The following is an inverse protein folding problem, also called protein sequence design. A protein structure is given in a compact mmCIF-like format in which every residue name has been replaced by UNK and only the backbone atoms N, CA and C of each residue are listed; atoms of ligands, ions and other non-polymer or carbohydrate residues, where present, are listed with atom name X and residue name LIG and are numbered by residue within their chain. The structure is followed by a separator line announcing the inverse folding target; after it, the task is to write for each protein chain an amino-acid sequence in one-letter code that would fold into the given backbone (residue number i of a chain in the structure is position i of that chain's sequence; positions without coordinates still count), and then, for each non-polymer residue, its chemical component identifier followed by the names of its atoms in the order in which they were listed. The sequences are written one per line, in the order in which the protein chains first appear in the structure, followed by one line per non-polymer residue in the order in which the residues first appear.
data_IF_960183904821
#
_entry.id   IF_960183904821
#
_cell.length_a   1.000
_cell.length_b   1.000
_cell.length_c   1.000
_cell.angle_alpha   90.00
_cell.angle_beta   90.00
_cell.angle_gamma   90.00
#
_symmetry.space_group_name_H-M   'P 1'
#
loop_
_entity.id
_entity.type
_entity.pdbx_description
1 polymer ?
#
# COMPACT_ATOMS: atom_id res chain seq x y z
N UNK A 1 -19.61 11.87 7.29
CA UNK A 1 -18.32 11.81 7.09
C UNK A 1 -17.82 10.72 6.35
N UNK A 2 -16.97 11.09 5.41
CA UNK A 2 -16.51 9.43 4.22
C UNK A 2 -16.36 8.17 5.16
N UNK A 3 -17.42 7.03 5.01
CA UNK A 3 -16.42 6.02 6.21
C UNK A 3 -15.18 5.45 6.00
N UNK A 4 -14.43 5.22 7.06
CA UNK A 4 -13.08 5.11 6.70
C UNK A 4 -13.48 3.76 5.93
N UNK A 5 -11.93 3.82 5.15
CA UNK A 5 -11.73 2.69 3.93
C UNK A 5 -11.26 2.07 4.98
N UNK A 6 -11.64 1.05 6.00
CA UNK A 6 -11.05 0.33 6.82
C UNK A 6 -10.40 -1.01 6.21
N UNK A 7 -9.03 -1.40 6.43
CA UNK A 7 -8.59 -2.20 6.01
C UNK A 7 -8.91 -3.40 7.22
N UNK A 8 -8.96 -4.48 6.99
CA UNK A 8 -8.74 -6.04 8.52
C UNK A 8 -8.21 -6.70 8.11
N UNK A 9 -7.56 -7.30 8.74
CA UNK A 9 -6.35 -8.77 8.32
C UNK A 9 -7.50 -10.23 7.92
N UNK A 10 -6.87 -10.76 7.40
CA UNK A 10 -7.50 -11.91 6.99
C UNK A 10 -8.20 -12.92 8.85
N UNK A 11 -7.32 -12.44 10.01
CA UNK A 11 -8.01 -12.84 11.07
C UNK A 11 -8.85 -12.17 11.47
N UNK A 12 -9.21 -10.89 11.53
CA UNK A 12 -10.35 -10.32 11.50
C UNK A 12 -11.33 -10.46 10.73
N UNK A 13 -11.16 -10.83 9.21
CA UNK A 13 -12.47 -11.14 8.38
C UNK A 13 -12.56 -12.67 8.86
N UNK A 14 -12.17 -13.86 9.62
CA UNK A 14 -12.47 -15.09 9.61
C UNK A 14 -13.27 -15.04 10.70
N UNK A 15 -12.86 -13.72 11.87
CA UNK A 15 -13.65 -13.86 13.18
C UNK A 15 -15.24 -13.25 12.91
N UNK A 16 -15.17 -11.99 11.93
CA UNK A 16 -16.25 -11.73 11.70
C UNK A 16 -17.51 -12.60 11.12
N UNK A 17 -16.88 -13.38 10.18
CA UNK A 17 -17.64 -14.18 9.70
C UNK A 17 -17.76 -15.35 10.54
N UNK A 18 -16.91 -16.08 11.27
CA UNK A 18 -17.70 -16.82 12.25
C UNK A 18 -18.61 -16.15 12.93
N UNK A 19 -18.92 -15.21 14.15
CA UNK A 19 -19.93 -14.59 14.66
C UNK A 19 -20.77 -14.03 13.70
N UNK A 20 -21.22 -13.72 12.63
CA UNK A 20 -21.89 -13.53 11.40
C UNK A 20 -22.28 -14.77 11.26
N UNK A 21 -21.94 -15.96 11.16
CA UNK A 21 -22.59 -17.30 10.63
C UNK A 21 -23.05 -18.07 11.97
N UNK A 22 -23.20 -17.88 13.08
CA UNK A 22 -24.15 -18.65 14.16
C UNK A 22 -25.62 -17.49 14.01
N UNK A 23 -25.79 -16.27 13.52
CA UNK A 23 -27.19 -15.64 13.36
C UNK A 23 -27.84 -16.14 11.88
N UNK A 24 -26.83 -16.73 11.08
CA UNK A 24 -27.21 -16.71 9.74
C UNK A 24 -27.12 -18.45 9.28
N UNK A 25 -28.71 -18.61 8.48
CA UNK A 25 -28.88 -20.03 7.73
C UNK A 25 -27.28 -20.67 7.19
N UNK A 26 -27.21 -21.58 6.88
CA UNK A 26 -25.83 -22.52 6.43
C UNK A 26 -25.63 -22.04 4.92
N UNK A 27 -24.51 -21.51 5.16
CA UNK A 27 -23.73 -20.99 3.56
C UNK A 27 -24.61 -19.37 2.89
N UNK A 28 -25.40 -18.95 3.83
CA UNK A 28 -26.21 -17.43 3.59
C UNK A 28 -25.05 -16.99 3.27
N UNK A 29 -23.93 -17.11 3.34
CA UNK A 29 -22.12 -15.79 3.59
C UNK A 29 -21.98 -16.15 2.18
N UNK A 30 -21.89 -17.88 1.44
CA UNK A 30 -21.18 -18.13 0.28
C UNK A 30 -22.07 -17.21 -0.65
N UNK A 31 -23.59 -17.58 -0.65
CA UNK A 31 -24.42 -17.18 -1.45
C UNK A 31 -24.83 -15.53 -1.94
N UNK A 32 -24.41 -14.75 -0.54
CA UNK A 32 -24.30 -13.43 -0.98
C UNK A 32 -23.50 -13.31 -1.62
N UNK A 33 -22.05 -13.76 -0.95
CA UNK A 33 -20.59 -13.53 -1.71
C UNK A 33 -20.55 -13.57 -3.34
N UNK A 34 -21.55 -14.96 -3.73
CA UNK A 34 -21.72 -15.10 -5.11
C UNK A 34 -22.45 -14.69 -5.96
N UNK A 35 -23.51 -13.83 -5.30
CA UNK A 35 -24.42 -12.92 -6.15
C UNK A 35 -23.64 -11.60 -6.26
N UNK A 36 -23.00 -11.22 -4.81
CA UNK A 36 -21.80 -10.10 -5.30
C UNK A 36 -21.16 -9.91 -6.29
N UNK A 37 -20.29 -11.70 -6.65
CA UNK A 37 -19.26 -11.64 -7.50
C UNK A 37 -20.28 -11.56 -8.75
N UNK A 38 -21.34 -12.33 -9.04
CA UNK A 38 -21.87 -12.28 -9.97
C UNK A 38 -22.24 -10.39 -10.54
N UNK A 39 -22.42 -9.62 -9.63
CA UNK A 39 -23.12 -8.48 -10.07
C UNK A 39 -21.39 -7.52 -10.59
N UNK A 40 -20.77 -7.71 -9.65
CA UNK A 40 -19.47 -7.42 -10.25
C UNK A 40 -19.38 -7.61 -11.50
N UNK A 41 -19.66 -8.66 -12.18
CA UNK A 41 -19.02 -9.41 -13.21
C UNK A 41 -19.82 -8.77 -14.53
N UNK A 42 -21.51 -8.83 -14.05
CA UNK A 42 -22.21 -8.11 -15.02
C UNK A 42 -22.18 -6.70 -15.31
N UNK A 43 -21.20 -6.04 -14.15
CA UNK A 43 -20.89 -4.55 -14.57
C UNK A 43 -19.44 -4.80 -15.16
N UNK A 44 -18.78 -5.49 -15.34
CA UNK A 44 -17.76 -5.62 -16.16
C UNK A 44 -17.83 -6.33 -17.68
N UNK A 45 -18.72 -6.77 -17.94
CA UNK A 45 -19.44 -7.30 -19.55
C UNK A 45 -19.99 -6.43 -20.54
N UNK A 46 -18.86 -6.20 -21.27
CA UNK A 46 -19.26 -5.00 -22.54
C UNK A 46 -20.37 -4.86 -22.97
N UNK A 47 -21.01 -5.95 -23.03
CA UNK A 47 -22.51 -6.09 -23.84
C UNK A 47 -23.65 -6.92 -23.08
N UNK A 48 -24.55 -7.37 -23.93
CA UNK A 48 -25.81 -7.89 -23.42
C UNK A 48 -24.95 -9.33 -23.03
N UNK A 49 -25.71 -9.74 -21.76
CA UNK A 49 -25.34 -10.93 -21.10
C UNK A 49 -24.91 -12.28 -22.19
N UNK A 50 -26.14 -12.43 -22.81
CA UNK A 50 -26.44 -13.44 -23.72
C UNK A 50 -26.00 -13.88 -24.41
N UNK A 51 -24.58 -12.92 -24.95
CA UNK A 51 -23.25 -13.43 -25.97
C UNK A 51 -22.27 -13.37 -24.87
N UNK A 52 -22.60 -13.18 -23.98
CA UNK A 52 -21.08 -13.37 -23.16
C UNK A 52 -20.09 -14.20 -22.55
N UNK A 53 -19.35 -14.24 -22.60
CA UNK A 53 -18.66 -15.79 -22.41
C UNK A 53 -17.74 -15.87 -21.27
N UNK A 54 -18.48 -16.07 -20.21
CA UNK A 54 -17.62 -16.27 -18.82
C UNK A 54 -16.99 -17.28 -18.23
N UNK A 55 -15.52 -17.54 -18.03
CA UNK A 55 -14.76 -18.67 -17.64
C UNK A 55 -14.58 -17.70 -16.27
N UNK A 56 -14.65 -19.23 -15.54
CA UNK A 56 -15.13 -18.95 -13.95
C UNK A 56 -13.82 -20.49 -13.36
N UNK A 57 -12.84 -20.06 -12.72
CA UNK A 57 -11.78 -20.94 -12.28
C UNK A 57 -12.59 -21.22 -10.20
N UNK A 58 -12.82 -22.39 -10.19
CA UNK A 58 -13.20 -22.54 -8.63
C UNK A 58 -12.09 -23.70 -8.26
N UNK A 59 -11.41 -23.21 -7.24
CA UNK A 59 -10.92 -24.06 -6.17
C UNK A 59 -11.04 -24.92 -5.51
N UNK A 60 -10.66 -25.32 -4.84
CA UNK A 60 -11.11 -26.43 -3.72
C UNK A 60 -11.62 -25.78 -2.29
N UNK A 61 -11.07 -24.82 -2.01
CA UNK A 61 -11.67 -23.88 -0.65
C UNK A 61 -12.99 -23.00 -1.34
N UNK A 62 -13.49 -22.42 -0.08
CA UNK A 62 -14.50 -21.35 0.32
C UNK A 62 -14.53 -20.60 -1.02
N UNK A 63 -13.12 -19.80 -1.17
CA UNK A 63 -13.28 -18.65 -2.39
C UNK A 63 -13.80 -19.41 -4.18
N UNK A 64 -13.71 -20.69 -3.92
CA UNK A 64 -14.44 -21.65 -5.04
C UNK A 64 -15.04 -21.94 -5.20
N UNK A 65 -16.10 -21.92 -3.74
CA UNK A 65 -17.18 -21.97 -3.40
C UNK A 65 -18.08 -20.40 -3.93
N UNK A 66 -17.57 -19.52 -3.59
CA UNK A 66 -17.96 -18.61 -4.15
C UNK A 66 -18.06 -18.31 -5.42
N UNK A 67 -17.03 -18.57 -6.27
CA UNK A 67 -16.58 -18.92 -7.43
C UNK A 67 -18.27 -19.67 -8.29
N UNK A 68 -18.39 -20.92 -7.82
CA UNK A 68 -19.48 -21.87 -8.16
C UNK A 68 -20.64 -21.22 -8.14
N UNK A 69 -21.10 -20.39 -6.74
CA UNK A 69 -22.39 -19.16 -6.63
C UNK A 69 -22.43 -18.44 -8.18
N UNK A 70 -21.25 -17.85 -7.98
CA UNK A 70 -21.08 -16.90 -8.95
C UNK A 70 -21.62 -16.94 -10.49
N UNK A 71 -20.96 -18.24 -10.73
CA UNK A 71 -20.99 -18.87 -11.99
C UNK A 71 -22.59 -19.33 -12.28
N UNK A 72 -23.37 -19.86 -11.01
CA UNK A 72 -24.64 -20.18 -11.17
C UNK A 72 -25.23 -19.16 -11.15
N UNK A 73 -25.65 -17.89 -10.59
CA UNK A 73 -25.92 -16.79 -10.80
C UNK A 73 -26.18 -16.11 -12.45
N UNK A 74 -24.55 -16.18 -12.80
CA UNK A 74 -24.14 -15.29 -14.12
C UNK A 74 -25.11 -16.68 -15.41
N UNK A 75 -24.70 -17.52 -15.16
CA UNK A 75 -25.86 -18.62 -15.89
C UNK A 75 -27.03 -18.50 -15.99
N UNK A 76 -27.61 -18.20 -14.65
CA UNK A 76 -29.20 -17.94 -14.48
C UNK A 76 -29.23 -16.33 -15.10
N UNK A 77 -28.64 -15.52 -15.11
CA UNK A 77 -28.53 -14.27 -15.94
C UNK A 77 -28.62 -14.41 -17.32
N UNK A 78 -27.92 -15.54 -17.85
CA UNK A 78 -28.30 -16.05 -19.27
C UNK A 78 -26.73 -16.04 -20.23
N UNK A 79 -25.91 -15.67 -19.11
CA UNK A 79 -24.13 -16.04 -19.65
C UNK A 79 -24.09 -17.21 -19.80
N UNK A 80 -23.42 -17.44 -21.03
CA UNK A 80 -22.46 -18.74 -21.31
C UNK A 80 -21.14 -18.59 -20.31
N UNK A 81 -21.55 -19.20 -19.48
CA UNK A 81 -20.43 -19.80 -18.40
C UNK A 81 -19.87 -21.04 -18.73
N UNK A 82 -18.80 -21.25 -18.61
CA UNK A 82 -17.74 -22.57 -18.62
C UNK A 82 -17.05 -22.03 -17.14
N UNK A 83 -16.98 -23.92 -16.70
CA UNK A 83 -16.34 -23.65 -15.42
C UNK A 83 -15.16 -24.54 -15.47
N UNK A 84 -13.71 -24.28 -14.71
CA UNK A 84 -12.71 -25.01 -14.63
C UNK A 84 -12.65 -25.24 -13.59
N UNK A 85 -13.08 -26.93 -12.97
CA UNK A 85 -13.47 -27.11 -11.66
C UNK A 85 -11.92 -27.86 -10.77
N UNK A 86 -11.61 -27.30 -9.36
CA UNK A 86 -11.15 -27.95 -8.66
C UNK A 86 -11.39 -28.93 -8.20
N UNK A 87 -11.60 -30.53 -7.90
CA UNK A 87 -12.04 -31.33 -6.99
C UNK A 87 -11.03 -31.52 -5.96
N UNK A 88 -11.88 -31.75 -4.53
CA UNK A 88 -11.19 -31.73 -3.64
C UNK A 88 -11.77 -31.42 -1.95
N UNK A 89 -12.88 -30.59 -2.70
CA UNK A 89 -13.13 -29.32 -1.50
C UNK A 89 -14.50 -30.21 -0.90
N UNK A 90 -14.71 -30.70 0.27
CA UNK A 90 -15.44 -31.13 1.48
C UNK A 90 -16.02 -30.24 2.18
N UNK A 91 -16.28 -29.17 2.03
CA UNK A 91 -16.87 -28.04 2.82
C UNK A 91 -18.22 -28.35 2.69
N UNK A 92 -19.28 -27.72 3.36
CA UNK A 92 -21.14 -28.57 2.99
C UNK A 92 -21.61 -27.32 2.25
N UNK A 93 -20.72 -26.28 2.34
CA UNK A 93 -21.58 -24.96 1.18
C UNK A 93 -20.78 -25.06 0.39
N UNK A 94 -19.65 -25.54 0.40
CA UNK A 94 -19.07 -25.41 -1.89
C UNK A 94 -19.93 -26.15 -2.15
N UNK A 95 -20.12 -27.98 -1.50
CA UNK A 95 -20.78 -28.73 -1.92
C UNK A 95 -22.34 -28.23 -2.86
N UNK A 96 -23.06 -27.58 -1.78
CA UNK A 96 -24.15 -27.18 -2.14
C UNK A 96 -24.04 -26.06 -3.39
N UNK A 97 -22.88 -24.91 -3.34
CA UNK A 97 -22.37 -24.13 -4.74
C UNK A 97 -22.73 -25.11 -5.72
N UNK A 98 -21.58 -26.34 -6.16
CA UNK A 98 -21.26 -27.32 -6.94
C UNK A 98 -22.76 -27.98 -7.30
N UNK A 99 -23.30 -28.28 -6.65
CA UNK A 99 -24.74 -28.79 -7.08
C UNK A 99 -25.64 -27.17 -7.51
N UNK A 100 -25.77 -26.68 -7.03
CA UNK A 100 -26.26 -24.89 -7.73
C UNK A 100 -25.80 -24.89 -8.79
N UNK A 101 -24.54 -24.68 -9.07
CA UNK A 101 -23.69 -24.56 -10.87
C UNK A 101 -24.02 -26.03 -11.46
N UNK A 102 -23.84 -26.83 -11.11
CA UNK A 102 -23.98 -27.86 -11.72
C UNK A 102 -25.97 -27.85 -12.42
N UNK A 103 -26.45 -27.83 -11.74
CA UNK A 103 -27.78 -27.54 -11.89
C UNK A 103 -28.70 -26.24 -12.99
N UNK A 104 -27.22 -25.72 -13.56
CA UNK A 104 -27.38 -24.56 -14.44
C UNK A 104 -26.73 -24.54 -15.71
N UNK A 105 -27.00 -24.06 -16.08
CA UNK A 105 -26.70 -24.26 -17.74
C UNK A 105 -24.91 -23.99 -18.19
N UNK A 106 -24.20 -23.62 -16.88
CA UNK A 106 -23.06 -23.59 -17.04
C UNK A 106 -21.99 -25.03 -17.35
N UNK A 107 -21.17 -24.88 -18.28
CA UNK A 107 -20.75 -26.20 -18.74
C UNK A 107 -19.07 -25.81 -18.01
N UNK A 108 -19.39 -27.49 -17.27
CA UNK A 108 -17.70 -27.83 -17.11
C UNK A 108 -16.37 -28.55 -17.87
N UNK A 109 -15.70 -28.17 -17.40
CA UNK A 109 -14.67 -28.57 -18.38
C UNK A 109 -13.23 -28.54 -17.39
N UNK A 110 -12.01 -29.92 -17.60
CA UNK A 110 -11.22 -30.10 -16.82
C UNK A 110 -10.19 -28.98 -16.78
N UNK A 111 -9.27 -28.67 -16.02
CA UNK A 111 -8.43 -27.05 -15.34
C UNK A 111 -7.43 -27.49 -16.49
N UNK A 112 -7.84 -27.17 -17.67
CA UNK A 112 -6.21 -27.14 -18.10
C UNK A 112 -6.07 -26.05 -18.90
N UNK A 113 -4.42 -25.19 -18.92
CA UNK A 113 -3.99 -23.94 -19.29
C UNK A 113 -3.91 -23.59 -20.75
N UNK A 114 -4.57 -24.86 -21.32
CA UNK A 114 -4.46 -24.37 -23.01
C UNK A 114 -5.70 -24.15 -23.08
N UNK A 115 -6.91 -24.27 -22.46
CA UNK A 115 -8.23 -24.39 -23.07
C UNK A 115 -8.65 -22.77 -22.34
N UNK A 116 -7.64 -21.90 -21.42
CA UNK A 116 -7.32 -20.64 -21.24
C UNK A 116 -7.17 -19.70 -22.43
N UNK A 117 -5.96 -20.06 -22.66
CA UNK A 117 -5.18 -19.16 -24.02
C UNK A 117 -6.10 -19.21 -25.03
N UNK A 118 -6.79 -20.65 -25.26
CA UNK A 118 -7.29 -20.93 -26.71
C UNK A 118 -8.88 -19.86 -26.99
N UNK A 119 -9.29 -19.73 -25.82
CA UNK A 119 -10.43 -19.47 -25.34
C UNK A 119 -11.02 -17.89 -25.92
N UNK A 120 -11.75 -17.57 -26.34
CA UNK A 120 -12.80 -15.63 -26.56
C UNK A 120 -13.46 -15.75 -25.30
N UNK A 121 -12.91 -15.08 -24.18
CA UNK A 121 -13.62 -14.75 -23.48
C UNK A 121 -13.99 -13.14 -23.24
N UNK A 122 -14.99 -13.18 -22.90
CA UNK A 122 -15.49 -11.73 -22.41
C UNK A 122 -15.25 -11.41 -20.51
N UNK A 123 -15.29 -12.34 -20.21
CA UNK A 123 -13.96 -11.92 -18.76
C UNK A 123 -14.06 -13.58 -18.26
N UNK A 124 -13.18 -13.03 -17.46
CA UNK A 124 -12.41 -14.55 -16.88
C UNK A 124 -12.52 -14.33 -15.29
N UNK A 125 -13.09 -14.82 -14.42
CA UNK A 125 -13.52 -14.81 -12.97
C UNK A 125 -12.90 -15.73 -11.87
N UNK A 126 -11.40 -15.56 -11.25
CA UNK A 126 -10.56 -15.86 -10.46
C UNK A 126 -11.06 -15.91 -9.01
N UNK A 127 -11.16 -17.62 -8.62
CA UNK A 127 -12.37 -18.05 -6.96
C UNK A 127 -11.02 -19.39 -6.86
N UNK A 128 -9.64 -19.23 -7.51
CA UNK A 128 -8.83 -20.38 -7.18
C UNK A 128 -8.29 -20.28 -5.75
N UNK A 129 -8.02 -19.53 -5.27
CA UNK A 129 -7.60 -19.08 -3.67
C UNK A 129 -8.10 -17.97 -2.81
N UNK A 130 -8.37 -17.80 -1.84
CA UNK A 130 -8.89 -16.52 -1.38
C UNK A 130 -7.70 -16.28 0.02
N UNK A 131 -8.05 -15.99 0.96
CA UNK A 131 -7.54 -15.79 2.21
C UNK A 131 -6.87 -16.46 2.91
N UNK A 132 -7.18 -18.04 2.21
CA UNK A 132 -6.41 -19.16 2.73
C UNK A 132 -5.53 -19.07 2.71
N UNK A 133 -4.87 -18.59 1.51
CA UNK A 133 -3.49 -19.44 0.98
C UNK A 133 -2.17 -19.19 1.80
N UNK A 134 -1.63 -20.22 2.18
CA UNK A 134 -0.37 -19.71 3.03
C UNK A 134 0.80 -20.50 2.53
N UNK A 135 0.69 -21.04 1.10
CA UNK A 135 1.94 -21.79 0.09
C UNK A 135 1.42 -21.28 -0.73
N UNK A 136 3.10 -20.94 -1.93
CA UNK A 136 3.11 -20.63 -2.80
C UNK A 136 2.10 -21.39 -4.00
N UNK A 137 1.31 -20.99 -4.72
CA UNK A 137 0.87 -21.39 -5.78
C UNK A 137 1.83 -22.54 -6.83
N UNK A 138 1.58 -23.27 -6.76
CA UNK A 138 2.21 -24.53 -7.74
C UNK A 138 1.83 -25.47 -8.65
N UNK A 139 2.33 -25.91 -9.38
CA UNK A 139 1.90 -27.22 -10.59
C UNK A 139 0.37 -26.83 -11.17
N UNK A 140 -0.23 -27.62 -11.42
CA UNK A 140 -1.30 -27.18 -12.60
C UNK A 140 -2.13 -25.71 -12.18
N UNK A 141 -2.46 -25.69 -10.69
CA UNK A 141 -2.89 -23.96 -10.60
C UNK A 141 -1.77 -23.08 -11.19
N UNK A 142 -0.61 -23.17 -11.11
CA UNK A 142 0.24 -21.72 -11.64
C UNK A 142 0.57 -21.80 -12.98
N UNK A 143 0.47 -23.04 -13.36
CA UNK A 143 -0.06 -22.95 -14.88
C UNK A 143 -1.15 -22.11 -15.09
N UNK A 144 -2.41 -22.76 -14.52
CA UNK A 144 -3.85 -22.10 -15.06
C UNK A 144 -3.17 -20.17 -14.93
N UNK A 145 -2.84 -19.78 -13.61
CA UNK A 145 -2.63 -18.32 -13.33
C UNK A 145 -1.64 -17.68 -14.31
N UNK A 146 -0.89 -18.67 -14.59
CA UNK A 146 -0.25 -18.12 -16.30
C UNK A 146 -0.50 -17.83 -17.35
N UNK A 147 -1.34 -19.00 -17.72
CA UNK A 147 -2.72 -18.74 -18.93
C UNK A 147 -3.11 -17.36 -18.78
N UNK A 148 -4.16 -17.25 -17.40
CA UNK A 148 -4.85 -16.00 -16.85
C UNK A 148 -4.03 -14.31 -17.22
N UNK A 149 -3.15 -14.27 -16.58
CA UNK A 149 -2.17 -13.08 -16.74
C UNK A 149 -1.76 -13.10 -18.25
N UNK A 150 -1.81 -14.11 -19.49
CA UNK A 150 -1.29 -14.11 -20.96
C UNK A 150 -2.40 -13.55 -21.14
N UNK A 151 -3.24 -13.67 -20.83
CA UNK A 151 -4.71 -13.16 -21.32
C UNK A 151 -5.37 -11.86 -20.96
N UNK A 152 -4.77 -11.21 -20.02
CA UNK A 152 -4.86 -10.08 -19.50
C UNK A 152 -3.47 -8.77 -19.85
N UNK A 153 -2.14 -9.56 -20.14
CA UNK A 153 -1.35 -8.63 -20.77
C UNK A 153 -1.41 -8.17 -22.04
N UNK A 154 -1.99 -9.54 -22.92
CA UNK A 154 -2.51 -9.54 -24.54
C UNK A 154 -3.35 -8.11 -24.38
N UNK A 155 -4.55 -8.13 -23.04
CA UNK A 155 -5.47 -6.89 -23.66
C UNK A 155 -6.84 -7.21 -24.22
N UNK A 156 -7.18 -8.88 -24.09
CA UNK A 156 -7.72 -9.73 -25.00
C UNK A 156 -9.22 -9.48 -23.50
N UNK A 157 -8.61 -9.91 -22.47
CA UNK A 157 -9.90 -9.75 -21.32
C UNK A 157 -10.25 -8.97 -19.83
N UNK A 158 -10.99 -8.37 -19.18
CA UNK A 158 -10.68 -8.28 -18.22
C UNK A 158 -10.78 -9.86 -17.36
N UNK A 159 -10.46 -9.57 -16.09
CA UNK A 159 -9.84 -10.90 -14.94
C UNK A 159 -10.61 -9.91 -14.19
N UNK A 160 -11.45 -10.61 -13.22
CA UNK A 160 -12.39 -10.34 -11.94
C UNK A 160 -11.67 -11.06 -10.86
N UNK A 161 -11.21 -10.84 -10.15
CA UNK A 161 -10.43 -11.64 -8.83
C UNK A 161 -11.79 -11.79 -7.56
N UNK A 162 -11.84 -12.75 -7.02
CA UNK A 162 -12.84 -12.53 -6.09
C UNK A 162 -12.53 -13.08 -4.34
N UNK A 163 -12.47 -12.25 -3.75
CA UNK A 163 -12.25 -11.86 -2.65
C UNK A 163 -10.73 -11.70 -2.82
N UNK A 164 -9.78 -11.43 -2.93
CA UNK A 164 -8.34 -11.38 -3.45
C UNK A 164 -7.57 -12.09 -4.58
N UNK A 165 -6.89 -11.25 -5.07
CA UNK A 165 -6.00 -12.29 -6.36
C UNK A 165 -5.71 -13.66 -5.62
N UNK A 166 -5.62 -14.55 -6.75
CA UNK A 166 -5.30 -16.01 -5.98
C UNK A 166 -3.60 -15.78 -5.98
N UNK A 167 -2.96 -16.27 -5.11
CA UNK A 167 -1.43 -15.86 -4.95
C UNK A 167 -1.11 -14.76 -4.13
N UNK A 168 -1.55 -13.78 -3.91
CA UNK A 168 -1.50 -12.62 -3.20
C UNK A 168 -1.50 -12.77 -1.62
N UNK A 169 -0.79 -12.31 -0.94
CA UNK A 169 -0.87 -12.50 0.27
C UNK A 169 -2.22 -11.05 0.75
N UNK A 170 -3.26 -10.93 1.65
CA UNK A 170 -4.01 -10.13 1.89
C UNK A 170 -3.99 -9.43 2.97
N UNK A 171 -2.64 -10.07 4.04
CA UNK A 171 -2.34 -8.71 4.62
C UNK A 171 -1.46 -7.93 4.53
N UNK A 172 -0.03 -8.67 3.76
CA UNK A 172 0.85 -7.67 3.13
C UNK A 172 0.89 -7.50 1.95
N UNK A 173 0.43 -7.98 0.97
CA UNK A 173 0.16 -7.58 -0.27
C UNK A 173 1.40 -8.15 -0.78
N UNK A 174 2.62 -8.97 -0.43
CA UNK A 174 3.30 -9.83 -1.44
C UNK A 174 2.97 -10.85 -1.84
N UNK A 175 3.55 -11.54 -3.03
CA UNK A 175 3.03 -12.40 -3.60
C UNK A 175 3.37 -13.99 -2.54
N UNK A 176 2.72 -14.72 -2.14
CA UNK A 176 3.04 -16.07 -1.38
C UNK A 176 4.13 -17.18 -2.17
N UNK A 177 5.25 -16.79 -0.86
CA UNK A 177 6.28 -17.82 -1.01
C UNK A 177 7.18 -17.72 -2.52
N UNK A 178 7.85 -17.51 -1.99
CA UNK A 178 9.85 -17.44 -2.80
C UNK A 178 9.27 -17.82 -4.14
N UNK A 179 9.66 -17.76 -5.20
CA UNK A 179 9.08 -17.79 -6.78
C UNK A 179 7.98 -18.41 -6.94
N UNK A 180 6.70 -17.78 -5.66
CA UNK A 180 4.98 -17.84 -6.07
C UNK A 180 5.41 -16.75 -7.09
N UNK A 181 3.05 -17.24 -7.98
CA UNK A 181 2.59 -16.26 -8.99
C UNK A 181 1.43 -16.40 -8.43
N UNK A 182 1.33 -14.98 -8.47
CA UNK A 182 -0.25 -14.24 -8.17
C UNK A 182 -1.13 -13.92 -9.31
N UNK A 183 -2.42 -14.30 -9.74
CA UNK A 183 -3.40 -13.31 -10.73
C UNK A 183 -3.07 -12.21 -10.81
N UNK A 184 -3.07 -11.20 -12.22
CA UNK A 184 -3.03 -10.37 -12.52
C UNK A 184 -4.43 -9.51 -12.88
N UNK A 185 -5.04 -9.01 -11.57
CA UNK A 185 -6.83 -8.75 -12.11
C UNK A 185 -6.88 -7.55 -12.06
N UNK A 186 -7.58 -6.94 -13.41
CA UNK A 186 -8.13 -5.82 -14.15
C UNK A 186 -8.90 -5.36 -12.43
N UNK A 187 -9.41 -6.12 -12.16
CA UNK A 187 -10.99 -5.86 -10.96
C UNK A 187 -10.76 -6.61 -9.64
N UNK A 188 -10.94 -6.40 -8.60
CA UNK A 188 -11.22 -7.46 -7.41
C UNK A 188 -12.82 -7.30 -6.56
N UNK A 189 -13.21 -8.16 -6.15
CA UNK A 189 -14.14 -7.81 -5.40
C UNK A 189 -13.87 -8.68 -4.31
N UNK A 190 -14.09 -7.55 -3.26
CA UNK A 190 -13.42 -8.26 -1.73
C UNK A 190 -14.54 -8.43 -0.88
N UNK A 191 -14.80 -9.08 0.02
CA UNK A 191 -15.71 -9.34 0.82
C UNK A 191 -15.69 -9.27 1.89
N UNK A 192 -16.93 -8.42 2.89
CA UNK A 192 -16.90 -8.10 4.25
C UNK A 192 -16.59 -7.11 4.42
N UNK A 193 -15.31 -6.91 4.49
CA UNK A 193 -14.17 -5.64 4.37
C UNK A 193 -12.97 -5.56 3.59
N UNK A 194 -12.48 -4.68 3.29
CA UNK A 194 -11.07 -4.37 2.45
C UNK A 194 -9.60 -5.10 2.75
N UNK A 195 -8.72 -5.64 2.24
CA UNK A 195 -7.42 -5.98 2.87
C UNK A 195 -6.24 -5.19 3.06
N UNK A 196 -5.65 -5.13 3.46
CA UNK A 196 -3.90 -4.10 3.37
C UNK A 196 -3.68 -4.23 2.23
N UNK A 197 -3.14 -6.11 2.22
CA UNK A 197 -2.47 -6.78 1.31
C UNK A 197 -2.78 -6.15 -0.56
N UNK A 198 -3.92 -5.64 -0.45
CA UNK A 198 -5.02 -5.01 -2.06
C UNK A 198 -4.02 -3.61 -2.20
N UNK A 199 -3.76 -3.07 -1.87
CA UNK A 199 -3.34 -1.63 -1.56
C UNK A 199 -1.81 -1.06 -1.65
N UNK A 200 -0.94 -2.47 -1.23
CA UNK A 200 0.95 -2.42 -0.81
C UNK A 200 1.41 -2.93 -1.86
N UNK A 201 2.17 -3.16 -2.20
CA UNK A 201 3.69 -3.81 -2.27
C UNK A 201 3.35 -4.45 -3.83
N UNK A 202 3.44 -5.73 -3.94
CA UNK A 202 3.21 -6.27 -5.16
C UNK A 202 1.19 -6.38 -5.83
N UNK A 203 0.58 -6.52 -4.64
CA UNK A 203 -0.92 -6.00 -4.20
C UNK A 203 -1.70 -5.05 -5.61
N UNK A 204 -0.56 -4.02 -5.25
CA UNK A 204 -1.20 -2.92 -6.60
C UNK A 204 -0.85 -3.11 -7.77
N UNK A 205 -0.22 -4.27 -8.07
CA UNK A 205 0.04 -4.85 -9.33
C UNK A 205 -1.15 -5.62 -10.30
N UNK A 206 -1.17 -6.73 -8.80
CA UNK A 206 -2.47 -7.97 -8.75
C UNK A 206 -3.75 -7.54 -8.54
N UNK A 207 -3.95 -6.04 -7.87
CA UNK A 207 -5.41 -6.22 -7.38
C UNK A 207 -6.47 -5.00 -8.56
N UNK A 208 -5.92 -4.71 -9.43
CA UNK A 208 -6.48 -3.63 -10.21
C UNK A 208 -7.55 -2.82 -9.46
N UNK A 209 -8.96 -2.42 -9.73
CA UNK A 209 -9.67 -1.86 -9.00
C UNK A 209 -10.62 -2.36 -7.87
N UNK A 210 -10.40 -1.97 -6.92
CA UNK A 210 -10.97 -2.94 -6.02
C UNK A 210 -12.67 -2.19 -5.12
N UNK A 211 -13.25 -2.93 -5.22
CA UNK A 211 -14.77 -2.66 -4.22
C UNK A 211 -15.00 -3.94 -3.31
N UNK A 212 -15.36 -2.76 -2.16
CA UNK A 212 -16.34 -3.99 -1.14
C UNK A 212 -17.07 -4.20 -1.38
N UNK A 213 -17.61 -5.55 -0.79
CA UNK A 213 -18.82 -6.27 -0.81
C UNK A 213 -19.06 -6.63 0.95
N UNK A 214 -20.35 -5.66 1.63
CA UNK A 214 -20.25 -6.18 3.19
C UNK A 214 -21.17 -7.10 3.53
N UNK A 215 -21.83 -8.15 1.79
CA UNK A 215 -22.59 -9.55 2.27
C UNK A 215 -23.75 -8.87 3.29
N UNK A 216 -24.32 -7.32 4.04
CA UNK A 216 -25.12 -7.53 5.10
C UNK A 216 -24.89 -8.05 5.94
N UNK A 217 -23.96 -8.03 6.51
CA UNK A 217 -23.40 -8.66 7.94
C UNK A 217 -23.75 -7.10 8.82
N UNK A 218 -23.99 -7.50 10.05
CA UNK A 218 -24.74 -6.30 11.11
C UNK A 218 -23.06 -5.38 11.40
N UNK A 219 -22.84 -4.06 11.25
CA UNK A 219 -22.01 -3.42 11.58
C UNK A 219 -21.46 -3.52 12.82
N UNK A 220 -22.05 -4.00 13.98
CA UNK A 220 -21.42 -4.13 15.10
C UNK A 220 -21.09 -5.35 15.48
N UNK A 221 -20.85 -6.14 14.26
CA UNK A 221 -19.61 -7.63 13.83
C UNK A 221 -18.53 -7.13 14.05
N UNK A 222 -18.23 -5.54 13.14
CA UNK A 222 -16.67 -5.20 12.73
C UNK A 222 -15.98 -4.56 13.47
N UNK A 223 -14.85 -5.17 14.06
CA UNK A 223 -13.53 -4.89 14.87
C UNK A 223 -13.40 -3.48 14.67
N UNK A 224 -12.43 -2.47 15.70
CA UNK A 224 -11.47 -1.64 15.14
C UNK A 224 -10.71 -2.14 13.99
N UNK A 225 -10.47 -1.42 12.70
CA UNK A 225 -9.57 -1.85 11.92
C UNK A 225 -7.97 -1.94 12.10
N UNK A 226 -7.54 -2.64 11.55
CA UNK A 226 -5.94 -3.30 11.09
C UNK A 226 -5.41 -1.93 11.09
N UNK A 227 -5.88 -1.47 9.84
CA UNK A 227 -4.98 -0.23 9.17
C UNK A 227 -6.25 0.47 8.36
N UNK A 228 -5.87 1.74 7.81
CA UNK A 228 -6.83 2.56 7.12
C UNK A 228 -6.16 2.81 5.58
N UNK A 229 -7.04 2.93 4.84
CA UNK A 229 -6.31 3.52 3.25
C UNK A 229 -6.54 5.04 3.69
N UNK A 230 -5.60 5.87 3.27
CA UNK A 230 -5.14 7.34 3.13
C UNK A 230 -6.28 7.87 1.89
N UNK A 231 -7.36 8.45 2.53
CA UNK A 231 -7.93 9.78 1.88
C UNK A 231 -7.46 11.57 2.59
N UNK A 232 -7.51 12.06 1.38
CA UNK A 232 -7.07 13.74 1.85
C UNK A 232 -8.26 14.21 2.57
N UNK A 233 -9.32 13.65 3.08
CA UNK A 233 -10.84 13.94 3.65
C UNK A 233 -10.09 13.98 5.53
N UNK A 234 -9.20 13.06 5.71
CA UNK A 234 -8.65 13.31 6.57
C UNK A 234 -7.56 14.23 7.51
N UNK A 235 -7.19 14.79 6.38
CA UNK A 235 -6.42 15.78 6.99
C UNK A 235 -6.39 17.25 6.00
N UNK A 236 -7.35 17.38 5.36
CA UNK A 236 -8.18 18.36 4.59
C UNK A 236 -8.40 19.74 5.82
N UNK A 237 -8.92 19.73 7.17
CA UNK A 237 -8.94 21.08 7.71
C UNK A 237 -7.68 21.21 8.19
N UNK A 238 -6.39 20.74 8.23
CA UNK A 238 -4.86 21.05 8.05
C UNK A 238 -4.75 22.17 7.01
N UNK A 239 -5.01 21.71 6.01
CA UNK A 239 -4.96 22.72 5.12
C UNK A 239 -5.99 24.11 4.88
N UNK A 240 -5.48 24.89 5.96
CA UNK A 240 -5.58 26.21 6.21
C UNK A 240 -5.45 27.27 5.16
N UNK A 241 -6.65 27.65 4.55
CA UNK A 241 -5.74 29.28 3.94
C UNK A 241 -5.54 29.84 4.57
N UNK A 242 -4.13 30.57 3.64
CA UNK A 242 -3.25 31.55 4.70
C UNK A 242 -4.13 33.07 4.64
N UNK A 243 -4.08 33.26 6.25
CA UNK A 243 -4.10 34.92 6.45
C UNK A 243 -3.73 35.99 5.49
N UNK A 244 -4.65 36.90 5.57
CA UNK A 244 -4.06 37.73 3.99
C UNK A 244 -3.00 38.89 5.11
N UNK A 245 -3.18 38.70 6.27
CA UNK A 245 -2.02 39.57 7.34
C UNK A 245 -0.93 38.79 7.60
N UNK A 246 -0.20 37.90 7.06
CA UNK A 246 0.92 37.36 7.58
C UNK A 246 2.11 37.76 6.54
N UNK A 247 3.45 37.58 6.91
CA UNK A 247 4.71 37.50 7.25
C UNK A 247 5.67 36.13 6.61
N UNK A 248 6.97 36.39 6.06
CA UNK A 248 7.39 35.52 5.95
C UNK A 248 7.99 34.18 7.06
N UNK A 249 8.27 35.12 8.48
CA UNK A 249 8.37 34.34 10.01
C UNK A 249 6.56 33.43 10.20
N UNK A 250 5.38 33.46 9.39
CA UNK A 250 4.34 33.27 9.68
C UNK A 250 4.10 32.01 9.57
N UNK A 251 4.83 31.51 8.53
CA UNK A 251 4.70 30.09 8.09
C UNK A 251 6.24 29.16 7.79
N UNK A 252 7.08 29.68 9.29
CA UNK A 252 7.85 28.89 9.58
C UNK A 252 9.04 29.13 8.88
N UNK A 253 10.47 28.33 9.23
CA UNK A 253 11.42 28.26 8.88
C UNK A 253 12.05 26.83 8.89
N UNK A 254 12.28 26.51 7.48
CA UNK A 254 12.99 25.07 7.05
C UNK A 254 14.28 24.82 6.89
N UNK A 255 15.07 24.39 7.60
CA UNK A 255 16.32 24.22 7.28
C UNK A 255 16.92 23.06 6.87
N UNK A 256 17.46 22.71 5.39
CA UNK A 256 17.86 21.13 4.75
C UNK A 256 19.22 21.06 4.85
N UNK A 257 19.49 20.18 5.84
CA UNK A 257 21.30 19.48 6.33
C UNK A 257 21.16 18.20 5.19
N UNK A 258 22.21 19.14 4.09
CA UNK A 258 22.46 17.82 3.39
C UNK A 258 23.39 18.06 2.51
N UNK A 259 23.72 17.64 0.73
CA UNK A 259 24.63 18.08 -0.11
C UNK A 259 26.33 18.15 0.14
N UNK A 260 27.11 16.83 0.14
CA UNK A 260 27.96 16.72 0.36
C UNK A 260 28.40 16.29 -0.92
N UNK A 261 29.84 16.66 -1.17
CA UNK A 261 30.61 16.28 -2.54
C UNK A 261 29.80 15.43 -3.46
N UNK A 262 29.57 16.11 -4.83
CA UNK A 262 28.55 15.37 -5.51
C UNK A 262 27.38 15.24 -5.50
N UNK A 263 26.80 15.25 -4.58
CA UNK A 263 25.33 15.58 -3.96
C UNK A 263 24.58 16.57 -3.75
N UNK A 264 25.11 17.96 -3.99
CA UNK A 264 24.71 19.09 -3.99
C UNK A 264 22.96 19.10 -4.48
N UNK A 265 22.33 18.18 -5.64
CA UNK A 265 21.09 18.72 -6.34
C UNK A 265 20.16 17.90 -4.99
N UNK A 266 20.50 17.28 -3.87
CA UNK A 266 19.45 16.30 -3.18
C UNK A 266 18.85 17.75 -2.30
N UNK A 267 19.75 18.19 -1.59
CA UNK A 267 19.36 19.45 -0.77
C UNK A 267 18.42 20.56 -1.67
N UNK A 268 18.62 20.98 -2.45
CA UNK A 268 18.17 21.70 -3.62
C UNK A 268 17.07 21.38 -3.92
N UNK A 269 16.50 20.01 -4.46
CA UNK A 269 15.31 19.28 -4.67
C UNK A 269 14.56 19.44 -3.25
N UNK A 270 14.85 18.83 -2.04
CA UNK A 270 14.10 18.98 -1.08
C UNK A 270 13.89 21.28 -0.82
N UNK A 271 14.53 21.99 -0.85
CA UNK A 271 14.12 22.92 -0.48
C UNK A 271 12.97 23.71 -1.53
N UNK A 272 13.82 23.37 -3.16
CA UNK A 272 12.90 24.39 -4.08
C UNK A 272 10.96 23.34 -3.52
N UNK A 273 10.95 22.64 -3.09
CA UNK A 273 9.80 21.40 -2.58
C UNK A 273 9.54 22.49 -1.59
N UNK A 274 9.86 22.31 -0.45
CA UNK A 274 9.64 23.60 1.02
C UNK A 274 9.49 24.56 0.72
N UNK A 275 9.64 25.36 -0.26
CA UNK A 275 9.12 27.10 -0.80
C UNK A 275 7.73 26.72 -1.29
N UNK A 276 7.80 25.89 -2.01
CA UNK A 276 6.52 25.84 -3.26
C UNK A 276 5.47 24.89 -2.43
N UNK A 277 5.75 24.08 -1.07
CA UNK A 277 4.82 24.07 -0.33
C UNK A 277 4.65 24.79 0.61
N UNK A 278 5.27 26.08 0.33
CA UNK A 278 5.12 27.41 1.24
C UNK A 278 5.99 27.23 2.55
N UNK A 279 6.38 26.97 2.62
CA UNK A 279 8.06 27.17 4.01
C UNK A 279 7.95 29.11 3.49
N UNK A 280 8.26 29.58 4.66
CA UNK A 280 8.34 31.03 5.20
C UNK A 280 10.01 31.58 4.22
N UNK A 281 10.28 30.66 4.94
CA UNK A 281 12.24 30.95 4.49
C UNK A 281 12.86 29.27 4.71
N UNK A 282 13.72 29.46 3.44
CA UNK A 282 14.03 28.11 3.16
C UNK A 282 15.92 28.52 3.49
N UNK A 283 16.39 27.53 4.48
CA UNK A 283 17.78 27.15 4.29
C UNK A 283 18.45 26.48 3.53
N UNK A 284 19.62 25.88 2.67
CA UNK A 284 20.05 25.08 2.19
C UNK A 284 21.87 25.31 2.84
N UNK A 285 21.77 23.88 3.95
CA UNK A 285 22.85 23.80 4.94
C UNK A 285 23.58 22.64 4.31
N UNK A 286 24.49 22.65 3.43
CA UNK A 286 25.49 22.09 2.55
C UNK A 286 26.32 21.50 3.61
N UNK A 287 26.47 20.36 3.72
CA UNK A 287 27.66 19.69 4.69
C UNK A 287 28.92 19.31 3.71
N UNK A 288 28.89 19.60 2.62
CA UNK A 288 30.18 20.13 1.37
C UNK A 288 30.41 21.47 1.22
N UNK A 289 31.15 21.47 0.46
CA UNK A 289 31.23 23.51 -0.45
C UNK A 289 29.64 23.70 -0.49
N UNK A 290 29.55 25.27 -0.24
CA UNK A 290 28.00 25.28 -0.53
C UNK A 290 28.16 26.31 -1.36
N UNK A 291 26.81 26.24 -2.34
CA UNK A 291 26.69 26.64 -3.32
C UNK A 291 26.12 28.54 -2.93
N UNK A 292 26.81 29.51 -4.37
CA UNK A 292 26.31 30.50 -3.97
C UNK A 292 24.78 31.18 -3.83
N UNK A 293 24.33 30.38 -4.87
CA UNK A 293 22.78 30.64 -5.11
C UNK A 293 22.63 29.09 -5.59
N UNK A 294 20.75 29.18 -5.61
CA UNK A 294 20.63 28.29 -6.88
C UNK A 294 19.92 29.61 -7.98
N UNK A 295 20.55 28.95 -9.34
CA UNK A 295 20.08 29.66 -10.63
C UNK A 295 18.30 29.72 -10.46
N UNK A 296 17.57 28.38 -10.19
CA UNK A 296 16.43 28.40 -10.40
C UNK A 296 15.21 28.99 -9.64
N UNK A 297 16.25 29.02 -8.15
CA UNK A 297 15.50 29.71 -6.90
C UNK A 297 16.23 30.41 -6.18
N UNK A 298 16.40 31.73 -6.53
CA UNK A 298 17.56 32.50 -5.67
C UNK A 298 16.91 32.76 -4.52
N UNK A 299 15.77 32.46 -3.99
CA UNK A 299 14.86 32.87 -2.80
C UNK A 299 15.68 31.75 -1.61
N UNK A 300 16.09 30.69 -2.31
CA UNK A 300 17.25 29.67 -1.32
C UNK A 300 18.53 30.37 -0.57
N UNK A 301 18.08 30.45 0.87
CA UNK A 301 19.36 30.77 1.52
C UNK A 301 21.19 29.19 1.76
N UNK A 302 21.66 29.45 0.43
CA UNK A 302 22.71 28.75 0.90
C UNK A 302 23.84 28.99 1.77
N UNK A 303 24.49 28.10 2.15
CA UNK A 303 24.81 28.36 3.51
C UNK A 303 25.90 26.90 3.32
N UNK A 304 27.24 26.86 4.17
CA UNK A 304 27.40 25.87 4.88
C UNK A 304 27.04 25.74 6.43
N UNK A 305 26.34 24.24 6.49
CA UNK A 305 25.87 23.77 7.76
C UNK A 305 26.87 23.82 8.87
N UNK A 306 28.00 23.71 9.19
CA UNK A 306 28.91 24.51 10.06
C UNK A 306 28.63 25.55 10.43
N UNK A 307 28.19 25.64 12.00
CA UNK A 307 27.83 26.44 12.84
C UNK A 307 26.78 27.20 12.23
N UNK A 308 25.83 26.54 11.52
CA UNK A 308 24.45 26.88 11.69
C UNK A 308 23.84 26.48 13.04
N UNK A 309 22.57 27.42 13.27
CA UNK A 309 21.67 26.97 14.73
C UNK A 309 20.46 26.42 14.20
N UNK A 310 20.43 24.56 13.86
CA UNK A 310 19.95 24.08 14.01
C UNK A 310 18.35 24.20 15.19
N UNK A 311 18.38 25.08 16.29
CA UNK A 311 17.23 25.08 16.98
C UNK A 311 16.15 26.25 16.60
N UNK A 312 16.71 26.81 15.33
CA UNK A 312 15.77 27.74 15.05
C UNK A 312 14.76 27.41 13.87
N UNK A 313 15.27 26.54 13.09
CA UNK A 313 14.61 25.95 12.17
C UNK A 313 13.61 24.16 12.30
N UNK A 314 12.47 24.48 11.89
CA UNK A 314 12.75 22.58 11.34
C UNK A 314 13.45 21.95 10.49
N UNK A 315 14.29 20.86 10.43
CA UNK A 315 15.21 20.61 9.88
C UNK A 315 14.80 19.05 9.01
N UNK A 316 15.01 19.39 7.67
CA UNK A 316 15.19 17.96 7.24
C UNK A 316 16.38 17.67 6.63
N UNK A 317 17.09 16.72 7.56
CA UNK A 317 18.38 15.98 7.28
C UNK A 317 18.26 14.86 6.41
N UNK A 318 19.41 14.45 5.79
CA UNK A 318 20.04 13.36 4.98
C UNK A 318 20.05 13.68 3.47
N UNK A 319 19.43 14.43 3.00
CA UNK A 319 19.31 14.72 1.18
C UNK A 319 20.23 14.56 0.83
N UNK A 320 21.67 13.54 0.32
CA UNK A 320 22.83 13.65 -0.02
C UNK A 320 23.69 13.83 1.06
N UNK A 321 23.64 13.75 2.56
CA UNK A 321 24.48 14.25 3.51
C UNK A 321 25.83 13.75 3.50
N UNK A 322 25.96 12.17 2.89
CA UNK A 322 26.74 11.48 3.30
C UNK A 322 27.24 10.55 4.46
N UNK A 323 27.64 9.66 4.72
CA UNK A 323 27.66 8.87 5.79
C UNK A 323 29.24 8.93 6.80
N UNK A 324 29.90 9.71 6.19
CA UNK A 324 31.40 9.67 6.96
C UNK A 324 30.70 10.56 8.59
N UNK A 325 32.11 10.59 9.57
CA UNK A 325 32.12 11.44 10.75
C UNK A 325 31.62 12.32 10.49
N UNK A 326 32.36 13.09 9.71
CA UNK A 326 31.77 14.85 9.42
C UNK A 326 30.09 14.59 9.65
N UNK A 327 29.55 14.10 8.76
CA UNK A 327 28.41 13.83 8.32
C UNK A 327 27.24 13.42 10.03
N UNK A 328 27.80 12.53 10.40
CA UNK A 328 27.67 11.78 11.76
C UNK A 328 27.66 13.44 12.75
N UNK A 329 28.56 14.32 13.04
CA UNK A 329 28.45 15.32 14.04
C UNK A 329 27.59 16.37 13.60
N UNK A 330 27.49 16.57 12.18
CA UNK A 330 26.43 17.24 11.77
C UNK A 330 24.96 17.24 12.08
N UNK A 331 24.99 15.98 11.92
CA UNK A 331 23.57 15.44 12.24
C UNK A 331 23.11 15.35 13.71
N UNK A 332 24.05 14.87 14.40
CA UNK A 332 24.05 14.96 16.05
C UNK A 332 24.00 16.41 16.65
N UNK A 333 24.56 17.20 15.70
CA UNK A 333 24.23 18.68 16.34
C UNK A 333 22.70 19.31 15.76
N UNK A 334 21.95 18.62 14.61
CA UNK A 334 20.45 19.16 14.43
C UNK A 334 19.88 18.01 14.73
N UNK A 335 20.15 17.55 15.24
CA UNK A 335 19.16 15.97 16.80
C UNK A 335 19.32 16.41 17.74
N UNK A 336 19.71 17.34 18.09
CA UNK A 336 20.20 18.15 19.52
C UNK A 336 18.77 19.52 19.65
N UNK A 337 18.16 19.94 18.03
CA UNK A 337 17.28 20.87 18.25
C UNK A 337 16.33 20.40 18.83
N UNK A 338 14.92 21.26 19.47
CA UNK A 338 13.72 20.80 20.25
C UNK A 338 12.53 20.95 19.39
N UNK A 339 12.82 21.26 17.62
CA UNK A 339 12.22 21.50 16.71
C UNK A 339 11.59 20.16 15.78
N UNK A 340 10.69 19.75 14.92
CA UNK A 340 10.20 19.07 14.61
C UNK A 340 11.29 18.88 13.84
N UNK A 341 11.86 17.37 13.05
CA UNK A 341 12.46 16.90 12.14
C UNK A 341 11.96 15.82 10.97
N UNK A 342 12.45 16.09 10.16
CA UNK A 342 12.55 14.77 8.90
C UNK A 342 13.76 14.23 8.78
N UNK A 343 13.83 12.90 9.15
CA UNK A 343 15.07 12.47 8.69
C UNK A 343 14.89 11.13 7.33
N UNK A 344 15.90 11.29 6.43
CA UNK A 344 15.54 11.08 5.33
C UNK A 344 17.35 10.62 4.57
N UNK A 345 17.00 9.59 3.75
CA UNK A 345 18.34 9.07 2.81
C UNK A 345 19.73 9.00 3.75
N UNK A 346 20.82 9.72 3.84
CA UNK A 346 21.87 9.55 4.80
C UNK A 346 22.12 9.90 6.02
N UNK A 347 20.76 10.53 5.95
CA UNK A 347 20.31 10.16 7.77
C UNK A 347 20.14 9.18 8.22
N UNK A 348 19.14 8.67 7.54
CA UNK A 348 18.44 7.29 8.09
C UNK A 348 20.09 6.36 8.10
N UNK A 349 20.90 6.20 7.13
CA UNK A 349 21.82 5.29 6.80
C UNK A 349 23.03 5.37 8.36
N UNK A 350 23.30 6.92 8.88
CA UNK A 350 23.95 7.30 9.49
C UNK A 350 23.03 6.71 11.04
N UNK A 351 22.30 6.73 11.35
CA UNK A 351 21.13 6.59 12.57
C UNK A 351 20.99 4.47 12.27
N UNK A 352 20.95 4.01 11.34
CA UNK A 352 21.44 3.13 11.08
C UNK A 352 21.92 2.22 11.78
N UNK A 353 23.64 3.04 11.62
CA UNK A 353 24.86 2.49 11.34
C UNK A 353 25.44 2.98 13.17
N UNK A 354 25.29 3.85 13.66
CA UNK A 354 25.32 4.52 14.83
C UNK A 354 24.53 4.33 15.73
N UNK A 355 24.54 3.40 16.69
CA UNK A 355 23.52 3.41 18.15
C UNK A 355 23.21 4.37 18.84
N UNK A 356 24.18 5.33 18.87
CA UNK A 356 24.25 6.64 19.86
C UNK A 356 23.11 7.81 19.00
N UNK A 357 23.33 7.80 17.67
CA UNK A 357 22.16 8.64 16.65
C UNK A 357 21.06 7.92 16.83
N UNK A 358 20.90 6.66 16.83
CA UNK A 358 19.50 6.03 17.07
C UNK A 358 18.53 6.67 18.45
N UNK A 359 19.64 6.27 19.65
CA UNK A 359 19.26 6.46 20.75
C UNK A 359 18.77 8.40 21.03
N UNK A 360 19.36 8.97 20.31
CA UNK A 360 19.03 10.76 20.42
C UNK A 360 17.47 10.62 19.62
N UNK A 361 17.64 10.33 18.53
CA UNK A 361 16.35 9.86 17.67
C UNK A 361 15.28 9.78 19.08
N UNK A 362 15.18 8.50 19.07
CA UNK A 362 14.46 7.94 20.18
C UNK A 362 14.11 9.18 21.52
N UNK A 363 15.03 9.72 21.98
CA UNK A 363 15.34 10.84 22.93
C UNK A 363 14.32 11.99 22.32
N UNK A 364 14.00 12.28 21.24
CA UNK A 364 13.81 13.89 21.34
C UNK A 364 12.56 13.93 21.94
N UNK A 365 12.01 15.30 22.20
CA UNK A 365 10.98 15.75 22.60
C UNK A 365 10.28 16.45 21.56
N UNK A 366 10.88 17.18 20.56
CA UNK A 366 10.14 17.55 19.27
C UNK A 366 9.97 16.31 18.25
N UNK A 367 8.69 16.67 17.52
CA UNK A 367 8.88 15.44 16.49
C UNK A 367 9.75 14.85 15.39
N UNK A 368 9.71 13.65 15.58
CA UNK A 368 10.41 13.16 14.02
C UNK A 368 9.59 12.48 13.26
N UNK A 369 9.78 12.14 11.81
CA UNK A 369 9.77 11.96 10.82
C UNK A 369 10.89 10.99 10.15
N UNK A 370 10.20 10.05 9.64
CA UNK A 370 11.32 9.28 9.00
C UNK A 370 11.09 9.03 7.38
N UNK A 371 11.55 8.84 6.63
CA UNK A 371 11.04 8.46 5.17
C UNK A 371 11.82 7.58 4.44
N UNK A 372 12.18 6.09 5.00
CA UNK A 372 12.97 5.25 4.45
C UNK A 372 12.69 4.88 3.20
N UNK A 373 13.37 4.23 1.91
CA UNK A 373 12.73 3.65 1.27
C UNK A 373 13.14 2.17 1.64
N UNK A 374 13.39 0.87 1.09
CA UNK A 374 13.16 -0.03 1.98
C UNK A 374 14.01 -0.77 2.08
N UNK A 375 15.25 -0.45 1.56
CA UNK A 375 16.74 -0.78 2.32
C UNK A 375 17.31 -0.11 2.62
N UNK A 376 16.95 1.01 2.89
CA UNK A 376 17.16 2.33 4.64
C UNK A 376 16.17 1.52 5.43
N UNK A 377 15.51 1.35 5.39
CA UNK A 377 14.28 0.19 6.38
C UNK A 377 14.62 -0.22 6.84
N UNK A 378 15.07 -1.17 5.96
CA UNK A 378 16.10 -2.71 5.74
C UNK A 378 17.39 -3.11 7.14
N UNK A 379 18.20 -1.66 6.46
CA UNK A 379 19.46 -1.36 7.32
C UNK A 379 18.95 -1.21 8.90
N UNK A 380 17.96 -0.10 9.31
CA UNK A 380 17.52 0.37 9.97
C UNK A 380 16.60 -0.81 11.35
N UNK A 381 16.20 -1.73 10.80
CA UNK A 381 15.83 -2.85 11.65
C UNK A 381 16.71 -4.01 11.41
N UNK A 382 17.83 -3.95 10.79
CA UNK A 382 19.18 -4.79 11.00
C UNK A 382 18.87 -6.07 10.37
N UNK A 383 17.88 -5.86 8.91
CA UNK A 383 17.79 -7.46 8.30
C UNK A 383 17.44 -6.99 6.73
N UNK A 384 17.47 -8.42 5.85
CA UNK A 384 17.43 -7.41 4.56
C UNK A 384 16.40 -7.36 3.57
N UNK A 385 16.68 -6.29 2.72
CA UNK A 385 15.32 -5.93 2.12
C UNK A 385 14.22 -6.71 1.58
N UNK A 386 14.16 -7.90 1.17
CA UNK A 386 13.30 -9.50 1.17
C UNK A 386 12.33 -9.77 2.10
N UNK A 387 12.83 -9.70 3.59
CA UNK A 387 12.47 -10.25 4.75
C UNK A 387 11.50 -8.18 5.29
N UNK A 388 12.22 -7.22 4.94
CA UNK A 388 11.12 -6.10 5.14
C UNK A 388 10.42 -5.88 4.53
N UNK A 389 10.20 -6.57 3.19
CA UNK A 389 9.28 -6.34 2.50
C UNK A 389 8.17 -7.24 2.27
N UNK A 390 8.35 -8.41 2.40
CA UNK A 390 7.68 -9.62 3.17
C UNK A 390 6.50 -9.35 4.03
N UNK A 391 6.73 -8.59 5.19
CA UNK A 391 5.56 -7.82 5.78
C UNK A 391 6.14 -6.61 5.96
N UNK A 392 6.00 -5.64 4.76
CA UNK A 392 6.15 -4.24 4.88
C UNK A 392 5.23 -3.34 6.10
N UNK A 393 3.94 -3.85 6.13
CA UNK A 393 2.81 -3.35 7.40
C UNK A 393 3.50 -3.13 8.84
N UNK A 394 3.95 -4.51 9.00
CA UNK A 394 4.37 -5.00 10.14
C UNK A 394 6.08 -4.24 10.46
N UNK A 395 6.72 -3.91 9.49
CA UNK A 395 8.14 -3.38 9.32
C UNK A 395 8.07 -1.95 9.42
N UNK A 396 7.29 -1.60 8.89
CA UNK A 396 6.46 0.41 9.29
C UNK A 396 6.37 0.72 10.40
N UNK A 397 5.55 -0.37 11.55
CA UNK A 397 5.37 -0.61 12.76
C UNK A 397 6.12 -0.90 13.36
N UNK A 398 7.24 -1.71 13.23
CA UNK A 398 8.19 -1.82 14.32
C UNK A 398 9.40 -0.77 14.41
N UNK A 399 9.68 -0.40 13.04
CA UNK A 399 10.54 1.37 12.68
C UNK A 399 9.62 2.22 13.47
N UNK A 400 8.89 2.64 13.31
CA UNK A 400 7.76 3.57 13.91
C UNK A 400 8.10 3.49 15.90
N UNK A 401 7.53 2.13 16.06
CA UNK A 401 7.84 1.72 17.91
C UNK A 401 9.03 1.80 18.13
N UNK A 402 10.24 1.81 17.47
CA UNK A 402 11.85 1.02 17.93
C UNK A 402 12.35 2.73 17.49
N UNK A 403 12.03 3.46 17.02
CA UNK A 403 11.97 4.99 16.93
C UNK A 403 12.06 6.40 17.96
N UNK A 404 10.38 5.51 17.80
CA UNK A 404 9.19 6.42 18.82
C UNK A 404 9.17 7.56 18.15
N UNK A 405 8.74 7.32 16.40
CA UNK A 405 8.47 8.51 15.39
C UNK A 405 7.47 7.97 14.66
N UNK A 406 6.98 8.98 13.68
CA UNK A 406 6.38 8.52 12.52
C UNK A 406 7.36 8.10 11.17
N UNK A 407 7.15 7.12 10.65
CA UNK A 407 7.43 6.42 9.81
C UNK A 407 6.69 6.27 8.44
N UNK A 408 7.00 6.99 7.34
CA UNK A 408 6.39 6.88 5.93
C UNK A 408 7.91 5.80 4.97
N UNK A 409 7.61 4.40 5.42
CA UNK A 409 8.17 2.98 4.48
C UNK A 409 7.95 3.11 3.22
N UNK A 410 8.44 3.92 2.55
CA UNK A 410 8.44 3.99 0.88
C UNK A 410 8.05 2.51 0.54
N UNK A 411 7.30 2.58 -0.76
CA UNK A 411 7.32 1.80 -1.82
C UNK A 411 5.88 1.95 -2.67
N UNK A 412 5.42 0.89 -3.54
CA UNK A 412 3.85 1.18 -3.90
C UNK A 412 2.95 0.80 -3.03
N UNK A 413 1.97 1.68 -2.68
CA UNK A 413 1.28 1.86 -1.66
C UNK A 413 1.86 1.90 -0.19
N UNK A 414 2.74 3.46 0.21
CA UNK A 414 3.52 3.42 1.29
C UNK A 414 2.92 3.39 2.21
N UNK A 415 3.57 2.44 3.49
CA UNK A 415 2.70 2.68 4.37
C UNK A 415 3.27 3.46 5.62
N UNK A 416 2.30 4.42 6.39
CA UNK A 416 2.47 5.32 7.35
C UNK A 416 2.50 4.69 8.43
N UNK A 417 2.94 4.66 9.79
CA UNK A 417 3.25 4.14 10.72
C UNK A 417 3.43 4.99 12.01
N UNK A 418 3.19 5.17 13.43
CA UNK A 418 3.27 5.91 14.22
C UNK A 418 2.81 4.72 15.41
N UNK A 419 4.06 5.25 16.68
CA UNK A 419 3.79 4.74 18.05
C UNK A 419 1.83 5.20 18.49
N UNK A 420 1.31 4.21 18.74
CA UNK A 420 0.31 4.02 19.19
C UNK A 420 -1.31 4.18 18.09
N UNK A 421 -0.60 4.86 17.02
CA UNK A 421 -1.49 5.04 15.95
C UNK A 421 -1.97 3.78 14.84
N UNK A 422 -3.19 3.44 14.51
CA UNK A 422 -3.50 2.93 13.42
C UNK A 422 -2.91 3.00 11.91
N UNK A 423 -2.23 2.00 11.75
CA UNK A 423 -1.29 2.62 10.51
C UNK A 423 -1.71 3.04 9.04
N UNK A 424 -1.67 3.56 8.28
CA UNK A 424 -2.40 3.89 6.95
C UNK A 424 -1.55 3.29 5.99
N UNK A 425 -2.46 3.17 4.70
CA UNK A 425 -1.71 2.69 3.35
C UNK A 425 -1.98 4.21 2.57
N UNK A 426 -1.07 4.63 1.95
CA UNK A 426 -1.12 5.61 0.93
C UNK A 426 -1.63 4.84 -1.07
N UNK A 427 -2.73 4.84 -1.83
CA UNK A 427 -2.83 4.65 -2.27
C UNK A 427 -2.09 5.23 -3.37
N UNK A 428 -1.83 6.24 -3.48
CA UNK A 428 -1.85 7.34 -4.60
C UNK A 428 -0.13 7.38 -4.71
N UNK A 429 -0.20 7.66 -6.19
CA UNK A 429 1.38 7.72 -7.15
C UNK A 429 1.21 6.83 -8.22
N UNK A 430 2.29 7.17 -8.74
CA UNK A 430 2.30 5.96 -9.84
C UNK A 430 3.98 5.64 -10.34
N UNK A 431 4.02 4.23 -11.25
CA UNK A 431 5.85 4.42 -11.27
C UNK A 431 6.25 5.10 -11.92
N UNK A 432 6.13 6.55 -12.02
CA UNK A 432 7.36 7.63 -12.91
C UNK A 432 7.88 7.69 -11.73
N UNK A 433 7.34 7.98 -10.45
CA UNK A 433 7.91 8.39 -9.40
C UNK A 433 9.32 7.52 -8.58
N UNK A 434 9.84 5.84 -9.31
CA UNK A 434 10.94 5.33 -9.55
C UNK A 434 11.87 6.23 -10.18
N UNK A 435 12.21 7.58 -9.35
CA UNK A 435 13.56 7.89 -10.44
C UNK A 435 13.89 8.71 -8.58
N UNK A 436 15.83 9.08 -9.16
CA UNK A 436 16.01 9.79 -8.14
C UNK A 436 15.55 11.32 -7.91
N UNK A 437 15.68 11.27 -6.75
CA UNK A 437 15.41 12.83 -6.09
C UNK A 437 13.82 12.96 -5.97
N UNK A 438 13.04 11.91 -5.84
CA UNK A 438 11.47 12.12 -5.33
C UNK A 438 11.30 11.76 -4.11
N UNK A 439 12.17 11.38 -3.53
CA UNK A 439 12.61 11.37 -1.89
C UNK A 439 12.72 11.64 -1.53
N UNK A 440 13.54 13.14 -1.81
CA UNK A 440 14.46 14.52 -1.56
C UNK A 440 13.19 15.41 -1.53
N UNK A 441 12.17 15.49 -2.68
CA UNK A 441 10.81 16.24 -2.75
C UNK A 441 10.08 15.96 -1.73
N UNK A 442 9.60 14.66 -1.39
CA UNK A 442 8.57 14.35 -0.21
C UNK A 442 9.53 14.48 0.89
N UNK A 443 10.74 14.60 1.62
CA UNK A 443 11.14 15.20 2.66
C UNK A 443 11.47 16.85 2.83
N UNK A 444 11.31 17.00 1.75
CA UNK A 444 11.41 18.74 1.91
C UNK A 444 9.62 19.29 2.31
N UNK A 445 8.98 18.47 1.58
CA UNK A 445 7.64 18.96 1.28
C UNK A 445 7.13 18.28 3.26
N UNK A 446 7.03 17.64 3.46
CA UNK A 446 7.29 17.11 5.27
C UNK A 446 7.91 18.24 6.07
N UNK A 447 9.13 18.64 5.82
CA UNK A 447 9.76 19.94 6.09
C UNK A 447 8.81 20.89 6.09
N UNK A 448 8.05 21.14 5.32
CA UNK A 448 7.42 22.61 5.22
C UNK A 448 6.02 22.90 5.71
N UNK A 449 5.30 21.46 5.63
CA UNK A 449 3.69 20.83 6.73
C UNK A 449 4.17 21.14 7.93
N UNK A 450 5.33 20.24 8.30
CA UNK A 450 5.71 20.18 9.97
C UNK A 450 6.60 22.27 10.71
N UNK A 451 6.87 22.62 9.63
CA UNK A 451 7.23 24.39 9.64
C UNK A 451 6.06 25.09 9.72
N UNK A 452 4.66 24.74 8.88
CA UNK A 452 3.57 25.44 9.27
C UNK A 452 2.95 25.03 10.48
N UNK A 453 3.38 24.77 11.07
CA UNK A 453 3.06 24.03 12.42
C UNK A 453 1.80 22.50 11.86
N UNK A 454 1.83 22.14 11.23
CA UNK A 454 1.00 20.96 10.97
C UNK A 454 1.69 19.58 12.09
N UNK A 455 0.65 18.94 12.43
CA UNK A 455 1.38 17.89 13.70
C UNK A 455 1.61 16.95 13.11
N UNK A 456 2.53 16.10 13.35
CA UNK A 456 3.46 15.14 12.54
C UNK A 456 3.19 14.14 11.89
N UNK A 457 1.64 13.79 12.57
CA UNK A 457 0.85 12.46 12.03
C UNK A 457 -0.49 12.52 10.39
N UNK A 458 -0.39 14.24 10.22
CA UNK A 458 -1.26 14.52 9.65
C UNK A 458 -0.33 15.58 8.50
#
# INVERSE_FOLDING_TARGET
MPTPCALYTTRQLRDIERQAAVSLPDGALMERAGQAGANAALELLPFSTRLARVLVLAGPGNNGGDALETAAHLAHAGAHVTVMHADGGTAPERLRALARARASTARFIAPEPEAVGAGDWSLVIDGLFGIGLARPVAGPFAALVGAVNGLGAALRCPVLALDVPSGLDADTGSVVGPGGCAVEATHTITFIGDKPGLHTADGRDHAGSVTVAGLDIDAALLPAPAMLLNDPNWFAAHARQRRQNTHKGSNGIVAVLGGAAGMTGAPILAGRTALHAGAGRVFLCFAGPALPCDAGQPELMCRPAEGHDFAAAVTVAGPGLGTGEAAGALLEQALASPLPQVLDADALNLVAAQPDLADQVRARQGATVLTPHPLEGARLLGCDVATLQRDRPGSAQRLADMLDAVVILKGSGSVIAAPGRTAVINPTGNPALATAGTGDVLAGLCGALLAQGWPAWE
#
